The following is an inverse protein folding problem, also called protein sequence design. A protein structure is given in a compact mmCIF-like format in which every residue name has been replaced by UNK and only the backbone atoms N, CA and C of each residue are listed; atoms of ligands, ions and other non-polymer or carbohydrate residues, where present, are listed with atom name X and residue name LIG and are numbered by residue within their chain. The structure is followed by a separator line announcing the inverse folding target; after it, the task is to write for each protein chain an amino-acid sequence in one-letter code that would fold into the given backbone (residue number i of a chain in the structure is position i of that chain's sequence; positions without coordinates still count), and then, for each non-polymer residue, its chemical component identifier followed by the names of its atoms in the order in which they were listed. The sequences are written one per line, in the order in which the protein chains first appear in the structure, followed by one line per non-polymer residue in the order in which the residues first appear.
data_IF_104805699978
#
_entry.id   IF_104805699978
#
_cell.length_a   1.000
_cell.length_b   1.000
_cell.length_c   1.000
_cell.angle_alpha   90.00
_cell.angle_beta   90.00
_cell.angle_gamma   90.00
#
_symmetry.space_group_name_H-M   'P 1'
#
loop_
_entity.id
_entity.type
_entity.pdbx_description
1 polymer ?
#
# COMPACT_ATOMS: atom_id res chain seq x y z
N UNK A 1 1.89 -7.18 18.15
CA UNK A 1 1.60 -5.88 18.01
C UNK A 1 0.19 -5.89 16.89
N UNK A 2 0.56 -6.56 15.80
CA UNK A 2 -0.81 -6.79 14.77
C UNK A 2 -1.35 -8.12 15.61
N UNK A 3 -2.23 -8.35 15.81
CA UNK A 3 -3.57 -9.34 16.31
C UNK A 3 -5.17 -9.33 14.95
N UNK A 4 -5.35 -10.21 14.73
CA UNK A 4 -6.86 -10.51 14.12
C UNK A 4 -8.17 -11.39 14.96
N UNK A 5 -8.54 -10.56 15.96
CA UNK A 5 -9.72 -11.32 16.42
C UNK A 5 -11.25 -10.96 15.43
N UNK A 6 -11.55 -12.75 15.32
CA UNK A 6 -12.59 -12.80 14.59
C UNK A 6 -13.96 -12.36 15.72
N UNK A 7 -14.87 -11.61 15.83
CA UNK A 7 -15.79 -11.51 17.05
C UNK A 7 -17.02 -12.36 16.81
N UNK A 8 -17.43 -12.05 15.15
CA UNK A 8 -18.70 -12.65 15.14
C UNK A 8 -18.79 -13.29 13.38
N UNK A 9 -19.02 -14.36 12.95
CA UNK A 9 -20.05 -14.73 11.54
C UNK A 9 -21.15 -14.94 11.47
N UNK A 10 -21.46 -14.24 10.75
CA UNK A 10 -22.87 -14.70 9.98
C UNK A 10 -23.00 -15.91 9.72
N UNK A 11 -24.31 -16.40 10.07
CA UNK A 11 -24.54 -18.05 10.14
C UNK A 11 -25.10 -18.47 8.63
N UNK A 12 -25.63 -17.51 7.79
CA UNK A 12 -26.23 -17.63 6.37
C UNK A 12 -25.23 -17.23 5.30
N UNK A 13 -24.49 -15.83 5.59
CA UNK A 13 -23.61 -15.71 4.96
C UNK A 13 -21.97 -15.74 5.43
N UNK A 14 -20.64 -15.47 4.44
CA UNK A 14 -19.60 -15.12 4.37
C UNK A 14 -19.33 -14.05 5.41
N UNK A 15 -20.29 -13.24 5.64
CA UNK A 15 -19.86 -11.68 6.66
C UNK A 15 -19.00 -12.09 7.81
N UNK A 16 -18.16 -11.23 8.51
CA UNK A 16 -17.62 -11.57 9.47
C UNK A 16 -17.39 -9.78 10.23
N UNK A 17 -17.53 -10.06 11.64
CA UNK A 17 -17.35 -8.60 12.30
C UNK A 17 -15.88 -9.13 12.83
N UNK A 18 -14.99 -8.24 13.15
CA UNK A 18 -13.71 -8.47 13.88
C UNK A 18 -12.90 -7.84 14.14
N UNK A 19 -11.48 -7.37 14.56
CA UNK A 19 -10.83 -6.25 15.10
C UNK A 19 -9.51 -6.50 14.39
N UNK A 20 -8.89 -5.85 13.71
CA UNK A 20 -7.53 -5.79 13.50
C UNK A 20 -6.77 -4.86 14.67
N UNK A 21 -5.85 -5.36 15.03
CA UNK A 21 -5.13 -4.22 16.25
C UNK A 21 -3.70 -3.84 15.21
N UNK A 22 -3.37 -2.81 15.39
CA UNK A 22 -2.02 -2.11 14.78
C UNK A 22 -1.14 -1.26 16.17
N UNK A 23 -0.44 -0.95 15.65
CA UNK A 23 0.41 0.47 16.66
C UNK A 23 -0.54 1.43 17.10
N UNK A 24 -1.19 2.08 16.03
CA UNK A 24 -1.92 2.82 15.83
C UNK A 24 -3.14 3.03 16.09
N UNK A 25 -3.94 1.80 16.75
CA UNK A 25 -5.28 1.70 17.52
C UNK A 25 -5.82 0.37 16.63
N UNK A 26 -6.50 -0.27 16.94
CA UNK A 26 -8.02 -1.03 16.51
C UNK A 26 -8.83 -0.76 15.23
N UNK A 27 -8.55 -1.60 14.30
CA UNK A 27 -9.59 -1.37 12.87
C UNK A 27 -10.72 -2.16 13.60
N UNK A 28 -12.01 -1.85 13.42
CA UNK A 28 -13.20 -2.59 13.49
C UNK A 28 -13.29 -3.10 11.63
N UNK A 29 -13.97 -4.17 12.12
CA UNK A 29 -13.78 -4.93 10.28
C UNK A 29 -15.32 -5.62 10.03
N UNK A 30 -15.99 -5.37 9.12
CA UNK A 30 -15.81 -4.22 7.66
C UNK A 30 -15.26 -3.07 8.25
N UNK A 31 -14.27 -2.16 7.07
CA UNK A 31 -13.90 -1.45 7.60
C UNK A 31 -13.82 -0.63 5.72
N UNK A 32 -13.66 0.64 5.77
CA UNK A 32 -13.61 1.93 4.51
C UNK A 32 -12.45 2.38 4.73
N UNK A 33 -11.38 2.85 3.80
CA UNK A 33 -10.34 3.35 4.03
C UNK A 33 -10.63 4.40 2.80
N UNK A 34 -10.88 5.54 2.81
CA UNK A 34 -10.35 6.87 2.63
C UNK A 34 -9.46 7.60 1.78
N UNK A 35 -8.87 7.87 0.23
CA UNK A 35 -7.61 7.09 -0.43
C UNK A 35 -7.33 8.79 0.13
N UNK A 36 -6.10 8.88 0.28
CA UNK A 36 -4.86 10.07 0.44
C UNK A 36 -3.56 9.85 -0.39
N UNK A 37 -4.27 10.67 -1.30
CA UNK A 37 -2.81 10.52 -2.81
C UNK A 37 -1.58 11.41 -2.62
N UNK A 38 -1.39 12.19 -1.82
CA UNK A 38 -0.29 12.85 -1.85
C UNK A 38 -0.47 13.20 0.28
N UNK A 39 -0.47 12.45 0.95
CA UNK A 39 -0.37 12.40 2.59
C UNK A 39 -1.65 13.56 2.45
N UNK A 40 -3.01 13.75 2.15
CA UNK A 40 -3.81 14.09 2.40
C UNK A 40 -5.15 13.97 1.63
N UNK A 41 -6.02 13.96 1.85
CA UNK A 41 -7.90 12.81 1.56
C UNK A 41 -8.32 14.20 0.85
N UNK A 42 -8.90 14.23 -0.43
CA UNK A 42 -8.92 15.85 -1.50
C UNK A 42 -10.00 16.27 -0.12
N UNK A 43 -9.64 17.53 -0.65
CA UNK A 43 -10.61 18.51 0.31
C UNK A 43 -11.37 18.24 1.71
N UNK A 44 -10.64 17.22 2.52
CA UNK A 44 -11.57 16.84 3.60
C UNK A 44 -9.80 16.59 4.47
N UNK A 45 -9.93 17.43 5.71
CA UNK A 45 -9.02 18.06 6.80
C UNK A 45 -8.31 16.57 7.86
N UNK A 46 -7.61 16.45 8.26
CA UNK A 46 -7.65 14.83 9.19
C UNK A 46 -8.59 15.39 10.42
N UNK A 47 -9.13 16.36 10.33
CA UNK A 47 -10.24 16.69 12.14
C UNK A 47 -11.51 16.42 11.36
N UNK A 48 -12.19 16.76 10.21
CA UNK A 48 -13.15 16.48 9.44
C UNK A 48 -13.10 15.04 9.22
N UNK A 49 -12.23 13.83 8.60
CA UNK A 49 -12.15 12.46 8.59
C UNK A 49 -12.45 12.20 10.23
N UNK A 50 -11.43 12.53 11.41
CA UNK A 50 -12.16 12.12 12.45
C UNK A 50 -13.28 12.57 12.71
N UNK A 51 -14.27 13.24 13.02
CA UNK A 51 -15.78 13.66 12.62
C UNK A 51 -16.44 12.88 12.16
N UNK A 52 -15.83 12.38 11.09
CA UNK A 52 -16.75 11.21 10.11
C UNK A 52 -16.31 9.72 10.76
N UNK A 53 -15.81 9.73 11.59
CA UNK A 53 -15.31 8.24 12.22
C UNK A 53 -14.74 7.51 11.30
N UNK A 54 -13.70 7.89 10.30
CA UNK A 54 -12.67 7.01 9.62
C UNK A 54 -12.21 6.38 10.98
N UNK A 55 -11.33 5.34 10.50
CA UNK A 55 -10.55 4.34 11.16
C UNK A 55 -8.95 3.98 11.00
N UNK A 56 -9.36 4.31 9.19
CA UNK A 56 -8.25 3.87 8.43
C UNK A 56 -7.97 4.95 7.43
N UNK A 57 -7.13 5.09 6.91
CA UNK A 57 -6.53 6.13 5.51
C UNK A 57 -5.39 5.11 5.00
N UNK A 58 -5.87 4.87 3.49
CA UNK A 58 -5.08 4.52 2.35
C UNK A 58 -3.98 5.92 1.63
N UNK A 59 -2.78 5.78 2.29
CA UNK A 59 -1.77 6.66 1.56
C UNK A 59 -1.12 6.31 0.55
N UNK A 60 -0.51 6.99 -0.82
CA UNK A 60 -0.60 6.50 -2.43
C UNK A 60 1.08 6.28 -2.07
N UNK A 61 2.02 5.13 -2.15
CA UNK A 61 3.22 5.25 -2.09
C UNK A 61 3.69 5.88 -3.42
N UNK A 62 3.35 5.64 -4.48
CA UNK A 62 4.17 5.88 -6.13
C UNK A 62 4.18 7.61 -5.59
N UNK A 63 2.82 8.60 -5.37
CA UNK A 63 3.26 9.83 -5.41
C UNK A 63 3.67 10.38 -4.58
N UNK A 64 3.52 9.81 -3.07
CA UNK A 64 4.48 10.19 -1.60
C UNK A 64 5.86 9.95 -2.39
N UNK A 65 6.42 8.75 -3.07
CA UNK A 65 8.12 8.28 -3.73
C UNK A 65 8.40 9.87 -4.48
N UNK A 66 7.08 10.44 -5.52
CA UNK A 66 7.95 11.40 -6.68
C UNK A 66 8.03 12.51 -6.22
N UNK A 67 6.64 12.69 -5.07
CA UNK A 67 7.04 13.89 -4.40
C UNK A 67 6.14 14.07 -2.72
N UNK A 68 6.38 14.22 -2.06
CA UNK A 68 7.58 14.98 -1.75
C UNK A 68 9.09 14.44 -1.83
N UNK A 69 8.96 12.66 -1.97
CA UNK A 69 10.24 11.75 -1.62
C UNK A 69 10.03 11.16 -0.71
N UNK A 70 10.41 9.92 -0.07
CA UNK A 70 10.10 8.81 1.00
C UNK A 70 11.35 9.49 1.67
N UNK A 71 12.09 10.02 1.90
CA UNK A 71 13.49 10.37 2.54
C UNK A 71 12.96 11.70 3.34
N UNK A 72 12.55 13.00 2.90
CA UNK A 72 11.89 13.99 3.23
C UNK A 72 10.73 13.41 4.07
N UNK A 73 9.73 12.66 3.80
CA UNK A 73 8.46 11.89 4.73
C UNK A 73 9.20 11.59 6.13
N UNK A 74 10.10 10.60 5.57
CA UNK A 74 10.70 9.62 6.56
C UNK A 74 11.27 10.62 8.21
N UNK A 75 12.36 11.69 7.46
CA UNK A 75 12.79 12.96 8.39
C UNK A 75 11.91 13.78 9.16
N UNK A 76 10.49 13.84 8.48
CA UNK A 76 9.57 14.17 9.63
C UNK A 76 8.87 13.58 9.92
N UNK A 77 9.10 12.09 10.57
CA UNK A 77 8.39 11.64 11.34
C UNK A 77 7.61 10.59 10.92
N UNK A 78 7.70 10.30 9.78
CA UNK A 78 6.69 9.11 8.59
C UNK A 78 5.41 10.14 8.20
N UNK A 79 4.70 9.39 7.63
CA UNK A 79 3.36 9.78 6.87
C UNK A 79 2.52 9.50 7.68
N UNK A 80 2.34 9.69 9.21
CA UNK A 80 1.75 9.78 10.69
C UNK A 80 1.81 11.54 10.71
N UNK A 81 3.09 11.18 11.05
CA UNK A 81 3.43 12.82 11.35
C UNK A 81 3.05 13.78 10.23
N UNK A 82 3.36 13.53 9.07
CA UNK A 82 3.26 14.27 7.60
C UNK A 82 2.09 14.67 7.41
N UNK A 83 1.17 13.79 7.40
CA UNK A 83 -0.24 14.07 7.29
C UNK A 83 -1.05 14.60 8.64
N UNK A 84 -0.67 14.70 9.91
CA UNK A 84 -1.27 14.96 10.74
C UNK A 84 -2.19 13.82 10.90
N UNK A 85 -2.22 12.46 10.93
CA UNK A 85 -3.01 11.55 10.79
C UNK A 85 -2.32 10.72 11.61
N UNK A 86 -2.67 10.61 13.27
CA UNK A 86 -2.44 9.50 14.57
C UNK A 86 -3.44 8.14 14.38
N UNK A 87 -4.34 7.80 13.31
CA UNK A 87 -4.62 6.60 13.41
C UNK A 87 -4.00 5.82 12.79
N UNK A 88 -4.66 4.32 12.26
CA UNK A 88 -3.96 3.56 11.80
C UNK A 88 -4.11 3.61 9.96
N UNK A 89 -3.04 3.34 9.47
CA UNK A 89 -2.95 4.03 7.87
C UNK A 89 -2.39 2.38 7.69
N UNK A 90 -2.64 2.44 5.74
CA UNK A 90 -2.17 1.54 4.88
C UNK A 90 -1.67 2.53 3.94
N UNK A 91 -0.55 1.69 2.83
CA UNK A 91 0.42 2.37 1.97
C UNK A 91 0.13 1.29 1.08
N UNK A 92 -0.51 1.62 -0.34
CA UNK A 92 -0.34 0.47 -1.61
C UNK A 92 1.23 -0.03 -1.76
N UNK A 93 1.52 -0.91 -2.52
CA UNK A 93 3.13 -0.77 -3.42
C UNK A 93 3.58 -0.40 -4.39
N UNK A 94 2.65 0.94 -4.84
CA UNK A 94 2.57 1.50 -6.20
C UNK A 94 2.98 0.77 -7.28
N UNK A 95 2.85 -0.11 -7.37
CA UNK A 95 2.78 -1.26 -8.07
C UNK A 95 1.15 -0.81 -9.43
N UNK A 96 0.72 -0.58 -8.90
CA UNK A 96 -0.86 -0.10 -10.08
C UNK A 96 -0.92 0.88 -10.57
N UNK A 97 -0.08 2.11 -9.81
CA UNK A 97 -0.30 3.64 -10.37
C UNK A 97 1.10 2.82 -11.42
N UNK A 98 1.97 2.44 -11.03
CA UNK A 98 3.03 2.64 -12.54
C UNK A 98 2.34 1.70 -13.93
N UNK A 99 1.28 0.50 -13.45
CA UNK A 99 0.43 -0.07 -14.11
C UNK A 99 -0.34 0.87 -15.22
N UNK A 100 -1.18 1.64 -13.95
CA UNK A 100 -2.19 2.67 -14.90
C UNK A 100 -1.21 3.51 -16.42
N UNK A 101 0.21 3.78 -15.98
CA UNK A 101 1.20 4.50 -16.62
C UNK A 101 2.00 3.46 -17.91
N UNK A 102 0.13 2.14 -18.43
CA UNK A 102 1.51 1.10 -19.39
C UNK A 102 1.74 1.65 -20.52
N UNK A 103 1.71 2.88 -21.17
CA UNK A 103 1.93 3.07 -22.43
C UNK A 103 4.00 3.40 -22.36
N UNK A 104 4.38 3.63 -20.81
CA UNK A 104 5.46 4.18 -20.66
C UNK A 104 6.24 3.60 -19.97
N UNK A 105 5.82 2.18 -19.42
CA UNK A 105 6.60 1.43 -18.45
C UNK A 105 7.02 -0.12 -19.40
N UNK A 106 7.92 -0.76 -18.47
CA UNK A 106 8.97 -1.83 -19.11
C UNK A 106 8.80 -2.79 -17.31
N UNK A 107 8.35 -3.83 -17.90
CA UNK A 107 8.06 -5.11 -16.80
C UNK A 107 9.08 -5.94 -17.63
N UNK A 108 10.22 -6.36 -16.29
CA UNK A 108 10.79 -8.29 -15.95
C UNK A 108 10.63 -8.35 -14.67
N UNK A 109 11.42 -9.57 -14.92
CA UNK A 109 11.91 -10.28 -13.37
C UNK A 109 12.37 -9.96 -12.70
N UNK A 110 13.03 -8.28 -12.45
CA UNK A 110 13.49 -8.01 -11.11
C UNK A 110 12.94 -6.71 -10.63
N UNK A 111 11.51 -6.17 -11.83
CA UNK A 111 11.10 -4.79 -11.03
C UNK A 111 9.93 -4.27 -12.49
N UNK A 112 9.85 -3.14 -12.15
CA UNK A 112 9.22 -2.18 -13.04
C UNK A 112 9.62 -1.02 -13.38
N UNK A 113 10.38 -0.74 -14.90
CA UNK A 113 10.89 0.68 -15.36
C UNK A 113 9.74 1.46 -15.68
N UNK A 114 9.93 2.77 -15.58
CA UNK A 114 8.72 3.76 -15.75
C UNK A 114 9.28 5.09 -15.84
N UNK A 115 8.76 6.17 -16.03
CA UNK A 115 8.79 7.51 -16.39
C UNK A 115 8.05 7.92 -15.74
N UNK A 116 8.52 9.37 -14.77
CA UNK A 116 7.83 10.39 -13.89
C UNK A 116 6.97 11.06 -14.18
N UNK A 117 5.71 10.94 -14.25
CA UNK A 117 4.77 11.69 -14.78
C UNK A 117 5.34 13.35 -14.26
N UNK A 118 5.56 13.44 -13.71
CA UNK A 118 6.39 15.37 -13.04
C UNK A 118 7.49 15.59 -14.33
N UNK A 119 8.00 15.33 -14.27
CA UNK A 119 9.19 15.48 -14.99
C UNK A 119 9.96 14.67 -16.20
N UNK A 120 9.28 13.38 -16.58
CA UNK A 120 9.67 12.42 -17.40
C UNK A 120 10.68 11.72 -16.81
N UNK A 121 11.54 11.93 -15.63
CA UNK A 121 13.03 11.24 -15.49
C UNK A 121 12.52 9.38 -15.26
N UNK A 122 13.22 9.20 -15.71
CA UNK A 122 13.49 7.09 -15.59
C UNK A 122 13.64 6.72 -14.03
N UNK A 123 12.32 6.20 -13.68
CA UNK A 123 12.56 5.65 -11.87
C UNK A 123 12.24 3.87 -12.18
N UNK A 124 12.84 3.00 -11.71
CA UNK A 124 13.00 1.93 -11.45
C UNK A 124 12.36 1.44 -9.79
N UNK A 125 11.17 0.45 -10.29
CA UNK A 125 10.75 -0.02 -9.02
C UNK A 125 10.94 -1.56 -8.72
N UNK A 126 11.69 -1.63 -7.85
CA UNK A 126 12.08 -3.65 -7.02
C UNK A 126 11.12 -3.52 -6.04
N UNK A 127 10.69 -4.92 -5.89
CA UNK A 127 10.18 -5.78 -4.53
C UNK A 127 10.98 -4.46 -2.75
N UNK A 128 12.30 -4.87 -3.49
CA UNK A 128 13.07 -4.45 -2.37
C UNK A 128 12.72 -2.69 -2.22
N UNK A 129 12.98 -2.07 -3.63
CA UNK A 129 13.01 -0.86 -3.78
C UNK A 129 11.25 -0.12 -2.64
N UNK A 130 10.54 -0.76 -3.11
CA UNK A 130 8.88 -0.59 -3.03
C UNK A 130 8.88 -0.60 -1.08
N UNK A 131 9.48 -1.76 -0.67
CA UNK A 131 9.19 -2.17 0.80
C UNK A 131 10.50 -1.59 1.55
N UNK A 132 11.69 -0.88 1.05
CA UNK A 132 12.05 0.91 1.35
C UNK A 132 11.74 1.61 1.36
N UNK A 133 11.05 2.48 0.41
CA UNK A 133 9.77 3.30 0.50
C UNK A 133 8.42 3.10 1.53
N UNK A 134 8.17 2.29 1.73
CA UNK A 134 7.15 1.81 2.87
C UNK A 134 7.38 2.13 3.81
N UNK A 135 8.47 1.22 3.96
CA UNK A 135 9.27 1.49 5.37
C UNK A 135 10.02 3.06 5.67
N UNK A 136 10.13 3.52 5.20
CA UNK A 136 10.67 5.29 5.07
C UNK A 136 9.06 5.60 5.38
N UNK A 137 8.23 5.47 4.50
CA UNK A 137 6.83 5.88 5.19
C UNK A 137 6.71 5.69 6.00
N UNK A 138 5.87 4.31 6.76
CA UNK A 138 5.81 4.01 8.25
C UNK A 138 4.34 3.76 8.80
N UNK A 139 3.61 3.43 7.29
CA UNK A 139 2.02 3.22 7.73
C UNK A 139 2.11 2.00 8.45
N UNK A 140 0.88 1.70 9.02
CA UNK A 140 0.76 0.69 9.76
C UNK A 140 0.80 -0.98 8.78
N UNK A 141 0.15 -0.62 7.74
CA UNK A 141 -0.38 -1.67 6.82
C UNK A 141 0.40 -1.36 5.51
N UNK A 142 0.96 -2.28 4.99
CA UNK A 142 2.32 -2.31 3.65
C UNK A 142 1.48 -3.35 2.61
N UNK A 143 1.58 -2.56 1.60
CA UNK A 143 1.27 -3.78 0.60
C UNK A 143 2.62 -4.39 -0.16
N UNK A 144 2.19 -5.80 -0.29
CA UNK A 144 3.55 -6.45 -0.99
C UNK A 144 3.33 -5.68 -2.71
N UNK A 145 4.97 -5.87 -3.33
CA UNK A 145 5.15 -4.98 -4.66
C UNK A 145 4.41 -6.69 -5.39
N UNK A 146 3.47 -6.20 -6.93
CA UNK A 146 2.85 -7.18 -7.20
C UNK A 146 2.72 -6.39 -8.89
N UNK A 147 2.49 -7.04 -9.52
CA UNK A 147 1.85 -6.95 -11.17
C UNK A 147 0.36 -7.13 -11.21
N UNK A 148 -0.39 -5.97 -11.07
CA UNK A 148 -1.44 -5.91 -11.71
C UNK A 148 -1.51 -6.66 -13.37
N UNK A 149 -2.29 -7.76 -13.83
CA UNK A 149 -2.27 -8.34 -15.23
C UNK A 149 -3.52 -8.04 -15.98
N UNK A 150 -3.77 -7.97 -17.37
CA UNK A 150 -5.03 -7.45 -17.59
C UNK A 150 -5.93 -8.47 -17.63
N UNK A 151 -6.73 -8.24 -17.16
CA UNK A 151 -8.34 -9.36 -16.47
C UNK A 151 -8.67 -10.56 -17.77
N UNK A 152 -8.36 -10.45 -18.81
CA UNK A 152 -9.00 -11.53 -19.82
C UNK A 152 -8.14 -11.75 -20.54
N UNK A 153 -6.37 -11.91 -20.26
CA UNK A 153 -5.16 -12.20 -20.88
C UNK A 153 -4.41 -13.64 -20.25
N UNK A 154 -5.22 -14.67 -20.14
CA UNK A 154 -4.87 -16.16 -19.72
C UNK A 154 -3.56 -16.19 -19.52
N UNK A 155 -3.03 -15.92 -20.32
CA UNK A 155 -1.23 -16.32 -20.67
C UNK A 155 -0.42 -15.76 -19.86
N UNK A 156 -0.78 -14.38 -20.17
CA UNK A 156 -0.35 -12.85 -19.37
C UNK A 156 -0.58 -13.23 -17.72
N UNK A 157 -1.52 -13.40 -17.38
CA UNK A 157 -2.20 -13.84 -16.40
C UNK A 157 -1.20 -14.69 -15.71
N UNK A 158 -0.89 -15.77 -16.11
CA UNK A 158 -0.02 -16.45 -15.58
C UNK A 158 1.53 -16.62 -15.41
N UNK A 159 1.49 -16.04 -16.46
CA UNK A 159 3.50 -15.23 -16.22
C UNK A 159 2.96 -13.98 -14.79
N UNK A 160 2.39 -13.08 -14.85
CA UNK A 160 2.03 -12.19 -13.81
C UNK A 160 1.66 -12.75 -12.50
N UNK A 161 1.42 -13.86 -12.62
CA UNK A 161 1.16 -14.23 -10.91
C UNK A 161 2.17 -15.35 -10.51
N UNK A 162 3.17 -16.16 -11.34
CA UNK A 162 4.25 -16.54 -10.91
C UNK A 162 5.58 -15.20 -10.33
N UNK A 163 5.28 -14.37 -11.35
CA UNK A 163 6.28 -13.14 -11.17
C UNK A 163 5.54 -12.31 -9.35
N UNK A 164 4.51 -11.87 -9.62
CA UNK A 164 3.85 -11.62 -8.06
C UNK A 164 4.23 -12.36 -7.06
N UNK A 165 3.92 -13.86 -7.04
CA UNK A 165 4.44 -14.64 -5.93
C UNK A 165 6.50 -14.21 -5.80
N UNK A 166 6.78 -14.51 -6.57
CA UNK A 166 8.55 -14.03 -6.61
C UNK A 166 8.99 -12.85 -6.10
N UNK A 167 7.89 -12.20 -6.32
CA UNK A 167 8.28 -10.59 -6.06
C UNK A 167 7.97 -10.79 -4.58
N UNK A 168 6.97 -11.58 -3.77
CA UNK A 168 5.98 -11.00 -2.51
C UNK A 168 7.14 -11.96 -1.70
N UNK A 169 7.94 -12.86 -2.22
CA UNK A 169 9.20 -13.05 -1.47
C UNK A 169 10.02 -12.79 -1.09
N UNK A 170 10.50 -11.62 -2.51
CA UNK A 170 11.82 -10.67 -2.07
C UNK A 170 11.17 -9.81 -1.11
N UNK A 171 9.99 -9.20 -1.06
CA UNK A 171 9.34 -8.05 -0.22
C UNK A 171 9.40 -8.55 1.05
N UNK A 172 9.40 -10.12 1.37
CA UNK A 172 8.80 -10.22 2.64
C UNK A 172 10.21 -10.66 3.12
N UNK A 173 11.18 -10.73 2.20
CA UNK A 173 12.49 -11.29 3.00
C UNK A 173 13.44 -9.65 3.29
N UNK A 174 12.73 -8.60 2.49
CA UNK A 174 13.44 -7.15 2.75
C UNK A 174 12.28 -6.02 3.98
N UNK A 175 10.96 -6.83 3.84
CA UNK A 175 10.58 -6.36 5.31
C UNK A 175 11.49 -6.54 6.36
N UNK A 176 11.64 -5.40 7.12
CA UNK A 176 12.34 -4.67 8.65
C UNK A 176 11.85 -4.50 9.86
N UNK A 177 10.30 -3.95 9.56
CA UNK A 177 10.01 -3.27 10.48
C UNK A 177 8.88 -4.05 11.58
N UNK A 178 8.72 -4.20 12.89
CA UNK A 178 7.74 -4.86 13.59
C UNK A 178 6.69 -3.96 13.66
N UNK A 179 6.83 -3.38 13.47
CA UNK A 179 5.54 -2.25 13.80
C UNK A 179 5.14 -1.97 12.27
N UNK A 180 5.24 -2.75 11.33
CA UNK A 180 4.56 -2.48 10.23
C UNK A 180 4.20 -3.84 9.53
N UNK A 181 2.70 -4.46 9.26
CA UNK A 181 2.38 -5.71 8.96
C UNK A 181 2.01 -5.52 6.93
N UNK A 182 3.03 -6.29 6.66
CA UNK A 182 2.91 -6.51 5.31
C UNK A 182 2.20 -7.67 4.73
N UNK A 183 1.22 -7.11 3.83
CA UNK A 183 0.17 -7.66 2.96
C UNK A 183 0.37 -8.08 1.99
N UNK A 184 -0.03 -10.04 1.69
CA UNK A 184 -0.01 -10.43 0.17
C UNK A 184 -0.93 -9.91 -0.64
N UNK A 185 -0.76 -9.48 -2.09
CA UNK A 185 -1.86 -9.68 -3.14
C UNK A 185 -1.84 -10.73 -3.58
N UNK A 186 -3.51 -11.35 -4.13
CA UNK A 186 -3.79 -12.16 -4.79
C UNK A 186 -3.69 -11.87 -5.85
N UNK A 187 -3.32 -12.76 -7.27
CA UNK A 187 -3.68 -12.16 -8.31
C UNK A 187 -3.65 -14.19 -8.80
N UNK A 188 -4.43 -13.99 -9.74
CA UNK A 188 -4.63 -15.24 -11.14
C UNK A 188 -5.99 -15.14 -11.34
#
# INVERSE_FOLDING_TARGET
MFDFQLLKTDSSTRARAGVFSTPHGDLLTPIFAPVGTQATVKAITPAQLNDLGASLVLANTYHLYLRPGDSLVKEFGGVHQFMQWHKPMLTDSGGFQVFSLSATRKIDDDGVTFKSHIDGAPHRFTPERAIEIQNNLGADIIMAFDECAPPLDRDYNLIALKRTHAWAERCRRHHQRSDQSLFGIVQG
#
